data_IF_247805765002
#
_entry.id   IF_247805765002
#
_cell.length_a   1.000
_cell.length_b   1.000
_cell.length_c   1.000
_cell.angle_alpha   90.00
_cell.angle_beta   90.00
_cell.angle_gamma   90.00
#
_symmetry.space_group_name_H-M   'P 1'
#
loop_
_entity.id
_entity.type
_entity.pdbx_description
1 polymer ?
#
# COMPACT_ATOMS: atom_id res chain seq x y z
N UNK A 1 -32.22 7.69 -0.85
CA UNK A 1 -31.78 7.40 -1.57
C UNK A 1 -30.73 7.50 -2.42
N UNK A 2 -29.49 7.55 -2.94
CA UNK A 2 -28.40 7.84 -3.88
C UNK A 2 -28.14 6.13 -4.45
N UNK A 3 -28.78 6.07 -5.86
CA UNK A 3 -28.83 4.52 -6.00
C UNK A 3 -27.71 5.10 -7.52
N UNK A 4 -26.76 4.07 -7.12
CA UNK A 4 -26.28 3.96 -8.27
C UNK A 4 -24.32 4.40 -8.36
N UNK A 5 -23.29 3.57 -8.02
CA UNK A 5 -22.30 3.71 -8.27
C UNK A 5 -21.37 4.57 -9.25
N UNK A 6 -21.26 5.71 -9.54
CA UNK A 6 -20.62 6.46 -10.11
C UNK A 6 -19.42 6.52 -9.90
N UNK A 7 -18.94 5.41 -9.46
CA UNK A 7 -16.87 5.80 -9.35
C UNK A 7 -16.21 6.14 -10.52
N UNK A 8 -15.59 7.09 -10.67
CA UNK A 8 -14.85 7.53 -11.85
C UNK A 8 -13.43 6.11 -11.81
N UNK A 9 -13.27 5.79 -10.55
CA UNK A 9 -12.27 4.74 -10.75
C UNK A 9 -12.96 3.07 -10.41
N UNK A 10 -12.39 1.85 -10.17
CA UNK A 10 -12.73 0.56 -9.25
C UNK A 10 -12.94 0.63 -8.07
N UNK A 11 -14.14 0.24 -8.03
CA UNK A 11 -14.44 0.02 -6.54
C UNK A 11 -13.11 0.29 -5.45
N UNK A 12 -12.49 0.35 -4.22
CA UNK A 12 -11.44 0.06 -3.61
C UNK A 12 -11.71 -1.21 -3.00
N UNK A 13 -13.29 -1.28 -2.52
CA UNK A 13 -13.61 -2.21 -1.23
C UNK A 13 -13.59 -1.02 -0.03
N UNK A 14 -13.46 -0.04 0.42
CA UNK A 14 -13.90 1.06 1.56
C UNK A 14 -14.55 2.26 0.89
N UNK A 15 -15.69 2.35 1.36
CA UNK A 15 -16.57 3.25 1.17
C UNK A 15 -16.43 4.67 1.21
N UNK A 16 -14.70 5.21 2.18
CA UNK A 16 -14.28 5.91 2.69
C UNK A 16 -13.60 6.72 1.50
N UNK A 17 -12.56 6.19 0.84
CA UNK A 17 -11.93 5.64 -0.42
C UNK A 17 -12.37 6.29 -1.45
N UNK A 18 -13.68 5.38 -1.71
CA UNK A 18 -14.27 5.37 -2.64
C UNK A 18 -15.30 6.49 -2.83
N UNK A 19 -15.91 7.11 -1.49
CA UNK A 19 -16.61 8.46 -1.40
C UNK A 19 -15.80 9.49 -1.40
N UNK A 20 -14.41 9.83 -1.62
CA UNK A 20 -13.47 10.46 -1.07
C UNK A 20 -12.46 10.53 -2.55
N UNK A 21 -11.80 9.84 -3.36
CA UNK A 21 -11.11 9.38 -3.90
C UNK A 21 -11.95 9.24 -5.45
N UNK A 22 -13.25 8.37 -5.71
CA UNK A 22 -14.11 7.94 -6.72
C UNK A 22 -13.29 6.55 -7.09
N UNK A 23 -12.83 5.83 -6.14
CA UNK A 23 -11.99 4.82 -6.21
C UNK A 23 -11.01 4.69 -6.55
N UNK A 24 -10.13 3.58 -7.46
CA UNK A 24 -8.94 3.44 -7.69
C UNK A 24 -8.68 3.92 -9.43
N UNK A 25 -8.22 4.66 -9.40
CA UNK A 25 -8.45 5.17 -11.14
C UNK A 25 -6.97 4.99 -11.89
N UNK A 26 -7.55 4.58 -13.44
CA UNK A 26 -6.46 4.00 -14.24
C UNK A 26 -5.27 5.14 -14.05
N UNK A 27 -3.96 4.83 -14.55
CA UNK A 27 -3.22 5.52 -14.60
C UNK A 27 -3.01 6.62 -13.38
N UNK A 28 -2.88 6.49 -12.20
CA UNK A 28 -3.49 7.65 -11.15
C UNK A 28 -1.99 6.49 -10.01
N UNK A 29 -1.07 7.37 -10.00
CA UNK A 29 -0.27 7.55 -8.55
C UNK A 29 -0.51 7.73 -7.53
N UNK A 30 -0.42 6.67 -6.54
CA UNK A 30 -1.20 6.39 -5.17
C UNK A 30 -0.23 5.97 -4.27
N UNK A 31 0.31 7.40 -3.19
CA UNK A 31 1.56 7.18 -2.29
C UNK A 31 1.09 7.08 -0.73
N UNK A 32 0.95 5.87 -0.60
CA UNK A 32 1.07 5.95 0.84
C UNK A 32 2.39 6.33 2.17
N UNK A 33 2.67 7.21 2.83
CA UNK A 33 3.80 7.36 3.17
C UNK A 33 3.36 7.60 4.96
N UNK A 34 4.36 7.21 5.70
CA UNK A 34 4.57 6.94 6.53
C UNK A 34 6.09 6.77 7.65
N UNK A 35 6.10 7.26 8.87
CA UNK A 35 7.28 6.74 9.71
C UNK A 35 6.90 5.16 10.04
N UNK A 36 8.35 4.83 10.32
CA UNK A 36 8.37 3.16 10.47
C UNK A 36 7.49 2.78 11.50
N UNK A 37 6.47 2.02 11.21
CA UNK A 37 5.47 1.29 12.53
C UNK A 37 4.85 2.11 12.43
N UNK A 38 4.11 3.54 11.54
CA UNK A 38 2.80 2.93 11.37
C UNK A 38 1.70 2.35 10.17
N UNK A 39 2.40 1.20 9.75
CA UNK A 39 1.22 0.10 9.45
C UNK A 39 1.28 0.60 8.03
N UNK A 40 2.44 1.07 7.36
CA UNK A 40 2.22 1.28 5.48
C UNK A 40 1.88 0.06 4.96
N UNK A 41 2.80 -0.97 5.05
CA UNK A 41 2.59 -2.26 4.71
C UNK A 41 1.68 -3.20 4.55
N UNK A 42 1.16 -3.26 6.52
CA UNK A 42 -0.28 -3.85 6.51
C UNK A 42 -1.63 -2.54 5.71
N UNK A 43 -1.34 -1.92 5.75
CA UNK A 43 -2.59 -0.80 5.37
C UNK A 43 -2.93 -1.22 3.68
N UNK A 44 -1.69 -0.90 2.68
CA UNK A 44 -1.27 -1.55 1.24
C UNK A 44 -1.92 -2.87 1.03
N UNK A 45 -1.54 -4.04 2.06
CA UNK A 45 -2.29 -4.91 1.88
C UNK A 45 -3.68 -5.12 2.27
N UNK A 46 -4.06 -4.43 2.92
CA UNK A 46 -5.93 -4.51 3.76
C UNK A 46 -6.35 -3.66 2.42
N UNK A 47 -5.42 -2.49 1.52
CA UNK A 47 -6.53 -2.35 0.49
C UNK A 47 -6.42 -3.40 -0.75
N UNK A 48 -5.14 -3.48 -1.14
CA UNK A 48 -5.29 -4.81 -1.90
C UNK A 48 -6.07 -5.92 -1.96
N UNK A 49 -5.88 -6.33 -0.50
CA UNK A 49 -6.97 -7.39 -0.22
C UNK A 49 -8.34 -7.18 -0.41
N UNK A 50 -9.01 -5.91 -0.17
CA UNK A 50 -10.66 -5.56 -0.08
C UNK A 50 -10.75 -5.37 -1.29
N UNK A 51 -9.87 -4.65 -2.30
CA UNK A 51 -9.87 -4.55 -3.94
C UNK A 51 -10.23 -5.56 -4.24
N UNK A 52 -9.16 -6.92 -4.33
CA UNK A 52 -9.68 -8.33 -4.32
C UNK A 52 -11.07 -8.59 -4.18
N UNK A 53 -11.39 -8.52 -3.19
CA UNK A 53 -12.88 -9.28 -2.67
C UNK A 53 -13.45 -7.97 -3.71
N UNK A 54 -13.37 -7.44 -4.22
CA UNK A 54 -14.52 -6.66 -5.56
C UNK A 54 -13.82 -6.75 -6.51
N UNK A 55 -13.64 -7.80 -7.02
CA UNK A 55 -13.08 -8.31 -8.35
C UNK A 55 -12.20 -8.11 -8.82
N UNK A 56 -11.18 -7.01 -8.37
CA UNK A 56 -9.95 -6.46 -8.97
C UNK A 56 -8.86 -7.27 -8.34
N UNK A 57 -8.11 -6.62 -9.43
CA UNK A 57 -6.99 -7.90 -10.13
C UNK A 57 -5.50 -7.27 -9.44
N UNK A 58 -4.87 -7.44 -8.60
CA UNK A 58 -3.46 -6.66 -7.89
C UNK A 58 -2.42 -7.73 -8.52
N UNK A 59 -1.11 -6.70 -8.24
CA UNK A 59 0.36 -7.22 -7.87
C UNK A 59 0.69 -6.53 -6.77
N UNK A 60 1.13 -7.25 -5.33
CA UNK A 60 2.04 -6.87 -4.51
C UNK A 60 3.75 -7.00 -4.99
N UNK A 61 4.78 -6.16 -4.95
CA UNK A 61 5.56 -5.79 -4.78
C UNK A 61 6.59 -5.79 -3.65
N UNK A 62 6.95 -6.43 -2.79
CA UNK A 62 7.57 -6.81 -1.53
C UNK A 62 9.28 -6.73 -1.99
N UNK A 63 9.54 -5.33 -1.52
CA UNK A 63 11.00 -5.45 -2.04
C UNK A 63 11.60 -5.48 0.02
N UNK A 64 10.93 -5.29 1.01
CA UNK A 64 11.54 -5.71 2.21
C UNK A 64 11.17 -6.78 2.71
N UNK A 65 10.13 -7.41 2.35
CA UNK A 65 9.50 -8.40 3.06
C UNK A 65 9.52 -9.57 2.11
N UNK A 66 10.02 -10.90 2.97
CA UNK A 66 9.81 -11.88 1.86
C UNK A 66 8.08 -12.60 1.98
N UNK A 67 8.11 -13.44 0.63
CA UNK A 67 6.56 -13.99 0.73
C UNK A 67 5.63 -14.80 1.76
N UNK A 68 6.51 -15.24 2.81
CA UNK A 68 6.00 -16.06 3.84
C UNK A 68 5.88 -14.64 4.97
N UNK A 69 6.37 -13.66 5.17
CA UNK A 69 5.51 -12.94 6.16
C UNK A 69 4.97 -11.70 5.55
N UNK A 70 4.57 -11.47 3.76
CA UNK A 70 3.22 -11.16 3.50
C UNK A 70 2.27 -11.99 3.85
N UNK A 71 2.77 -13.41 3.59
CA UNK A 71 1.76 -14.60 3.64
C UNK A 71 0.92 -14.31 4.63
N UNK A 72 1.70 -14.51 6.12
CA UNK A 72 1.52 -14.48 7.31
C UNK A 72 0.29 -13.25 7.32
N UNK A 73 1.09 -12.25 7.47
CA UNK A 73 0.15 -10.85 7.12
C UNK A 73 -1.10 -11.24 6.52
N UNK A 74 -1.10 -11.42 5.81
CA UNK A 74 -2.17 -11.87 4.88
C UNK A 74 -3.40 -12.69 5.64
N UNK A 75 -2.58 -14.25 5.79
CA UNK A 75 -3.76 -14.77 6.52
C UNK A 75 -4.76 -14.56 8.20
N UNK A 76 -3.74 -13.18 8.74
CA UNK A 76 -3.85 -12.62 9.64
C UNK A 76 -4.66 -11.84 9.66
N UNK A 77 -4.87 -11.18 8.63
CA UNK A 77 -5.64 -9.71 8.34
C UNK A 77 -7.02 -10.84 7.79
N UNK A 78 -6.77 -11.90 7.02
CA UNK A 78 -8.21 -12.72 6.88
C UNK A 78 -8.97 -13.47 8.02
N UNK A 79 -7.93 -14.35 8.82
CA UNK A 79 -8.41 -15.26 9.83
C UNK A 79 -8.86 -14.14 11.30
N UNK A 80 -8.52 -12.70 11.33
CA UNK A 80 -8.59 -11.55 12.09
C UNK A 80 -7.78 -12.28 13.52
N UNK A 81 -6.49 -13.12 12.98
CA UNK A 81 -5.62 -13.24 14.27
C UNK A 81 -4.41 -12.41 14.08
N UNK A 82 -4.08 -11.95 15.42
CA UNK A 82 -2.81 -11.45 15.83
C UNK A 82 -1.92 -12.74 15.10
N UNK A 83 -0.61 -11.46 14.21
CA UNK A 83 0.43 -12.16 13.19
C UNK A 83 1.01 -12.76 14.21
N UNK A 84 1.64 -12.04 15.85
CA UNK A 84 2.74 -12.56 16.58
C UNK A 84 2.21 -14.04 17.01
N UNK A 85 0.77 -14.47 17.05
CA UNK A 85 0.42 -15.86 17.11
C UNK A 85 0.63 -16.55 16.37
N UNK A 86 0.54 -16.56 14.79
CA UNK A 86 0.99 -17.05 13.76
C UNK A 86 2.14 -17.32 13.51
N UNK A 87 3.29 -16.26 13.74
CA UNK A 87 4.80 -16.36 13.88
C UNK A 87 4.81 -17.20 14.79
N UNK A 88 4.63 -17.37 15.69
CA UNK A 88 5.15 -18.12 16.95
C UNK A 88 4.31 -19.28 17.09
N UNK A 89 3.91 -19.83 16.05
CA UNK A 89 2.67 -21.39 16.71
C UNK A 89 2.05 -21.57 17.43
N UNK A 90 1.70 -19.93 18.09
CA UNK A 90 0.88 -20.00 19.61
C UNK A 90 -0.70 -20.00 19.14
N UNK A 91 -0.85 -21.19 18.45
CA UNK A 91 -2.62 -20.71 18.06
C UNK A 91 -3.46 -22.09 18.85
N UNK A 92 -4.72 -22.41 19.62
CA UNK A 92 -5.64 -22.90 19.85
C UNK A 92 -6.06 -23.58 18.37
N UNK A 93 -6.98 -24.73 18.93
CA UNK A 93 -7.64 -25.16 17.98
C UNK A 93 -8.65 -24.76 17.06
N UNK A 94 -9.52 -23.35 18.08
CA UNK A 94 -10.19 -22.75 17.05
C UNK A 94 -9.67 -21.56 15.96
N UNK A 95 -8.58 -20.99 16.54
CA UNK A 95 -8.06 -20.66 15.46
C UNK A 95 -7.48 -21.03 14.12
N UNK A 96 -7.03 -22.26 14.51
CA UNK A 96 -6.25 -23.00 13.63
C UNK A 96 -7.55 -23.23 12.40
N UNK A 97 -8.48 -23.88 12.61
CA UNK A 97 -9.79 -23.79 12.24
C UNK A 97 -10.15 -22.51 11.55
N UNK A 98 -10.53 -21.44 12.10
CA UNK A 98 -10.31 -20.29 11.28
C UNK A 98 -9.69 -19.66 10.19
N UNK A 99 -8.13 -20.05 10.63
CA UNK A 99 -7.08 -19.80 9.29
C UNK A 99 -7.07 -20.54 8.58
N UNK A 100 -8.10 -21.57 8.37
CA UNK A 100 -8.36 -22.86 7.39
C UNK A 100 -9.49 -22.50 6.96
N UNK A 101 -10.89 -22.21 7.08
CA UNK A 101 -11.62 -21.77 6.52
C UNK A 101 -11.26 -20.16 6.02
N UNK A 102 -10.26 -19.33 6.44
CA UNK A 102 -10.03 -17.93 5.90
C UNK A 102 -9.67 -18.44 4.32
N UNK A 103 -8.22 -19.21 4.31
CA UNK A 103 -7.75 -19.84 3.37
C UNK A 103 -8.47 -19.89 2.42
N UNK A 104 -9.53 -21.23 2.38
CA UNK A 104 -10.35 -21.99 2.01
C UNK A 104 -11.38 -20.71 1.14
N UNK A 105 -12.07 -20.49 2.12
CA UNK A 105 -12.77 -19.08 0.98
C UNK A 105 -12.20 -18.30 0.41
N UNK A 106 -11.17 -17.71 0.48
CA UNK A 106 -10.54 -16.95 -0.13
C UNK A 106 -9.86 -16.80 -2.02
N UNK A 107 -10.96 -16.42 -2.59
CA UNK A 107 -11.01 -16.91 -4.24
C UNK A 107 -10.51 -15.89 -4.72
N UNK A 108 -9.61 -15.07 -3.93
CA UNK A 108 -9.24 -13.30 -4.57
C UNK A 108 -7.88 -13.38 -5.50
N UNK A 109 -8.08 -13.42 -6.54
CA UNK A 109 -6.73 -13.40 -7.74
C UNK A 109 -5.68 -12.07 -7.41
N UNK A 110 -5.00 -12.08 -6.21
CA UNK A 110 -3.84 -10.87 -6.46
C UNK A 110 -2.44 -12.00 -6.25
N UNK A 111 -1.45 -11.48 -6.32
CA UNK A 111 -0.66 -12.03 -6.60
C UNK A 111 0.89 -11.20 -5.94
N UNK A 112 1.97 -11.94 -5.38
CA UNK A 112 3.25 -11.41 -4.28
C UNK A 112 4.30 -11.81 -5.40
N UNK A 113 5.32 -10.61 -5.13
CA UNK A 113 6.39 -11.33 -6.02
C UNK A 113 7.19 -10.09 -4.87
N UNK A 114 8.55 -10.77 -4.74
CA UNK A 114 9.52 -10.56 -3.23
C UNK A 114 10.80 -10.98 -3.76
N UNK A 115 11.17 -10.00 -4.81
CA UNK A 115 12.53 -10.29 -5.38
C UNK A 115 13.27 -9.19 -5.16
N UNK A 116 14.42 -9.14 -3.81
CA UNK A 116 14.54 -8.06 -3.24
C UNK A 116 15.18 -7.13 -3.90
N UNK A 117 15.96 -6.91 -4.78
CA UNK A 117 16.41 -6.44 -5.49
C UNK A 117 16.51 -6.07 -7.37
N UNK A 118 15.20 -5.11 -7.44
CA UNK A 118 14.54 -4.75 -8.21
C UNK A 118 14.88 -3.32 -9.15
N UNK A 119 15.12 -3.42 -10.30
CA UNK A 119 15.60 -1.88 -10.76
C UNK A 119 13.63 -1.23 -11.43
N UNK A 120 13.58 -0.03 -12.19
CA UNK A 120 12.56 0.13 -12.51
C UNK A 120 12.11 -0.67 -13.74
N UNK A 121 13.05 -0.69 -14.27
CA UNK A 121 13.17 -2.37 -15.63
C UNK A 121 12.28 -3.17 -14.98
N UNK A 122 13.10 -3.81 -14.33
CA UNK A 122 12.25 -5.13 -13.50
C UNK A 122 11.25 -4.99 -13.38
N UNK A 123 10.68 -4.48 -12.29
CA UNK A 123 9.72 -3.76 -11.78
C UNK A 123 8.32 -3.78 -13.44
N UNK A 124 8.90 -2.75 -14.52
CA UNK A 124 8.31 -2.45 -15.34
C UNK A 124 7.78 -4.10 -16.17
N UNK A 125 8.66 -4.61 -16.34
CA UNK A 125 8.78 -6.35 -17.17
C UNK A 125 7.59 -7.02 -16.60
N UNK A 126 7.97 -7.26 -14.99
CA UNK A 126 6.89 -8.34 -14.28
C UNK A 126 6.02 -7.56 -14.51
N UNK A 127 5.78 -6.43 -14.17
CA UNK A 127 4.04 -5.80 -14.50
C UNK A 127 3.37 -5.98 -15.32
N UNK A 128 4.25 -5.98 -16.59
CA UNK A 128 3.83 -6.25 -18.07
C UNK A 128 3.12 -7.41 -18.12
N UNK A 129 4.33 -8.48 -17.86
CA UNK A 129 4.10 -9.81 -18.21
C UNK A 129 2.35 -10.86 -17.13
N UNK A 130 2.61 -9.94 -15.65
CA UNK A 130 1.58 -10.18 -14.84
C UNK A 130 0.49 -9.61 -15.48
N UNK A 131 0.43 -8.60 -15.76
CA UNK A 131 -0.93 -7.80 -16.87
C UNK A 131 -1.39 -8.83 -17.74
N UNK A 132 -0.59 -9.20 -18.74
CA UNK A 132 -0.77 -10.08 -20.22
C UNK A 132 -1.49 -11.48 -19.63
N UNK A 133 -0.90 -11.83 -18.67
CA UNK A 133 -1.70 -13.27 -17.86
C UNK A 133 -2.58 -13.54 -17.47
N UNK A 134 -2.96 -12.60 -16.34
CA UNK A 134 -3.70 -12.11 -15.27
C UNK A 134 -4.45 -11.01 -15.10
N UNK A 135 -3.87 -10.31 -15.75
CA UNK A 135 -4.94 -8.84 -16.12
C UNK A 135 -4.42 -8.30 -14.62
N UNK A 136 -4.24 -6.85 -14.36
CA UNK A 136 -3.83 -5.89 -13.29
C UNK A 136 -4.05 -4.57 -13.77
N UNK A 137 -4.82 -4.20 -11.98
CA UNK A 137 -5.72 -3.24 -12.23
C UNK A 137 -5.05 -2.08 -11.06
N UNK A 138 -4.35 -2.83 -10.12
CA UNK A 138 -3.23 -2.20 -9.02
C UNK A 138 -2.45 -2.72 -9.14
N UNK A 139 -1.09 -1.99 -8.75
CA UNK A 139 0.15 -2.35 -8.85
C UNK A 139 0.52 -2.11 -7.34
N UNK A 140 1.18 -2.57 -6.30
CA UNK A 140 1.44 -2.41 -5.16
C UNK A 140 3.26 -2.22 -4.99
N UNK A 141 3.77 -1.36 -4.71
CA UNK A 141 5.18 -1.69 -3.96
C UNK A 141 5.67 -1.09 -3.13
N UNK A 142 6.34 -2.18 -2.16
CA UNK A 142 6.39 -1.93 -0.97
C UNK A 142 8.24 -1.78 -0.53
N UNK A 143 9.19 -0.76 -0.47
CA UNK A 143 8.58 0.67 -0.64
C UNK A 143 9.64 0.97 -1.52
N UNK A 144 9.51 2.36 -2.63
CA UNK A 144 9.80 2.87 -3.09
C UNK A 144 11.85 3.49 -2.66
N UNK A 145 11.93 3.17 -1.72
CA UNK A 145 13.53 3.53 -1.54
C UNK A 145 14.01 2.53 -1.50
N UNK A 146 13.93 1.48 -1.85
CA UNK A 146 14.46 -0.18 -1.98
C UNK A 146 14.93 -0.29 -3.66
N UNK A 147 13.89 0.42 -4.73
CA UNK A 147 14.24 0.27 -5.75
C UNK A 147 15.49 0.75 -6.10
N UNK A 148 16.05 0.52 -7.03
CA UNK A 148 17.27 0.38 -7.33
C UNK A 148 17.55 1.36 -8.83
N UNK A 149 17.52 3.02 -8.56
CA UNK A 149 17.80 3.51 -9.49
C UNK A 149 19.39 3.67 -10.30
N UNK A 150 20.02 4.77 -10.81
CA UNK A 150 20.73 5.22 -11.82
C UNK A 150 21.56 5.95 -11.63
N UNK A 151 21.01 6.96 -10.27
CA UNK A 151 21.94 8.67 -10.50
C UNK A 151 22.51 7.93 -8.76
N UNK A 152 24.04 8.70 -9.02
CA UNK A 152 24.70 9.10 -7.31
C UNK A 152 23.65 9.89 -5.95
N UNK A 153 23.10 10.65 -6.70
CA UNK A 153 22.13 11.90 -5.68
C UNK A 153 20.70 11.05 -5.12
N UNK A 154 20.84 10.52 -4.16
CA UNK A 154 19.66 9.98 -3.47
C UNK A 154 18.38 10.89 -3.91
N UNK A 155 17.86 11.59 -3.68
CA UNK A 155 16.97 12.44 -4.09
C UNK A 155 16.79 12.54 -5.66
N UNK A 156 17.40 13.06 -6.68
CA UNK A 156 17.13 12.80 -7.72
C UNK A 156 17.22 10.91 -8.09
N UNK A 157 17.12 10.18 -7.62
CA UNK A 157 17.36 9.02 -7.83
C UNK A 157 15.65 8.69 -8.06
N UNK A 158 15.19 8.65 -6.15
CA UNK A 158 13.93 9.01 -6.10
C UNK A 158 12.96 9.31 -7.05
N UNK A 159 13.06 10.77 -7.48
CA UNK A 159 12.58 11.37 -8.48
C UNK A 159 12.49 11.09 -9.67
N UNK A 160 13.25 10.26 -9.87
CA UNK A 160 13.72 9.67 -11.41
C UNK A 160 12.57 8.44 -11.46
N UNK A 161 12.87 7.80 -10.49
CA UNK A 161 11.74 5.89 -10.01
C UNK A 161 10.41 6.63 -9.94
N UNK A 162 10.42 7.60 -8.97
CA UNK A 162 8.79 8.27 -8.67
C UNK A 162 8.46 8.56 -10.08
N UNK A 163 8.97 9.41 -10.97
CA UNK A 163 8.14 9.62 -12.72
C UNK A 163 8.07 8.32 -13.43
N UNK A 164 8.77 7.92 -13.23
CA UNK A 164 8.59 6.56 -13.94
C UNK A 164 7.35 5.36 -13.45
N UNK A 165 7.43 5.59 -12.16
CA UNK A 165 6.30 4.38 -11.48
C UNK A 165 4.84 5.89 -12.07
N UNK A 166 4.28 6.85 -12.35
CA UNK A 166 3.67 7.71 -13.22
C UNK A 166 3.55 7.11 -14.05
N UNK A 167 4.61 6.87 -14.95
CA UNK A 167 4.91 7.08 -16.25
C UNK A 167 4.00 5.54 -16.38
N UNK A 168 4.80 4.50 -15.47
CA UNK A 168 3.89 2.93 -15.81
C UNK A 168 2.61 2.91 -15.23
N UNK A 169 1.54 3.45 -14.62
CA UNK A 169 0.69 3.64 -14.16
C UNK A 169 -0.11 3.67 -15.41
N UNK A 170 0.40 5.10 -16.08
CA UNK A 170 -0.38 5.23 -17.63
C UNK A 170 0.03 4.12 -18.54
N UNK A 171 1.09 3.68 -18.56
CA UNK A 171 1.37 3.09 -19.84
C UNK A 171 0.54 1.96 -19.64
N UNK A 172 0.21 1.37 -18.08
CA UNK A 172 -0.25 -0.29 -17.89
C UNK A 172 -1.97 -0.02 -17.78
N UNK A 173 -2.15 1.12 -17.69
CA UNK A 173 -3.44 1.86 -17.82
C UNK A 173 -4.40 1.09 -16.05
N UNK A 174 -3.20 1.13 -15.27
CA UNK A 174 -3.83 0.67 -13.80
C UNK A 174 -3.36 1.66 -12.88
N UNK A 175 -3.94 1.54 -11.88
CA UNK A 175 -3.62 2.40 -10.33
C UNK A 175 -2.05 1.68 -9.87
N UNK A 176 -0.86 2.71 -9.69
CA UNK A 176 0.09 2.12 -9.07
C UNK A 176 0.11 2.37 -7.99
N UNK A 177 0.43 2.05 -6.73
CA UNK A 177 0.53 2.58 -5.37
C UNK A 177 1.82 2.23 -4.92
N UNK A 178 2.50 3.10 -4.09
CA UNK A 178 3.79 3.33 -4.07
C UNK A 178 3.53 3.39 -2.34
N UNK A 179 4.81 2.88 -1.58
CA UNK A 179 4.76 2.89 -0.38
C UNK A 179 6.17 4.07 -0.66
N UNK A 180 5.96 5.00 0.79
CA UNK A 180 7.35 5.38 0.92
C UNK A 180 7.27 6.08 1.84
N UNK A 181 8.55 6.05 3.24
CA UNK A 181 8.90 6.33 3.70
C UNK A 181 9.36 8.21 4.18
N UNK A 182 8.66 8.21 5.12
CA UNK A 182 8.95 9.83 5.69
C UNK A 182 10.06 10.27 6.39
N UNK A 183 10.58 11.41 6.28
CA UNK A 183 11.58 12.42 7.13
C UNK A 183 11.61 12.06 8.64
N UNK A 184 12.18 11.92 9.39
CA UNK A 184 12.54 11.97 10.77
C UNK A 184 11.98 13.32 11.56
N UNK A 185 12.52 14.37 10.82
CA UNK A 185 11.30 16.11 11.14
C UNK A 185 9.63 15.89 11.38
N UNK A 186 9.04 15.01 10.93
CA UNK A 186 7.70 14.64 11.31
C UNK A 186 7.32 14.81 13.00
N UNK A 187 8.30 13.86 13.77
CA UNK A 187 8.81 13.32 14.96
C UNK A 187 9.24 14.79 15.77
N UNK A 188 9.57 15.65 14.89
CA UNK A 188 10.16 16.99 16.22
C UNK A 188 8.92 18.02 16.12
N UNK A 189 8.26 17.87 15.62
CA UNK A 189 6.68 18.76 15.65
C UNK A 189 5.84 18.15 16.84
N UNK A 190 5.19 19.04 17.76
CA UNK A 190 4.48 18.93 18.97
C UNK A 190 3.25 17.96 18.08
N UNK A 191 2.31 17.93 17.09
CA UNK A 191 1.46 17.02 17.04
C UNK A 191 1.72 15.98 15.63
N UNK A 192 2.68 15.79 15.76
CA UNK A 192 3.55 14.39 15.10
C UNK A 192 2.81 14.23 13.84
N UNK A 193 1.13 15.02 13.18
CA UNK A 193 0.79 14.48 12.33
C UNK A 193 1.76 14.49 11.08
N UNK A 194 1.94 13.91 10.35
CA UNK A 194 2.46 13.91 8.78
C UNK A 194 1.73 15.08 7.88
N UNK A 195 2.64 15.80 7.29
CA UNK A 195 2.19 16.56 5.71
C UNK A 195 2.65 15.80 4.58
N UNK A 196 2.35 16.41 3.70
CA UNK A 196 2.85 16.76 2.38
C UNK A 196 4.80 17.21 2.42
N UNK A 197 4.77 18.26 3.34
CA UNK A 197 6.09 18.66 3.33
C UNK A 197 7.25 17.63 3.80
N UNK A 198 7.03 16.61 4.33
CA UNK A 198 7.49 15.53 5.23
C UNK A 198 7.93 14.45 4.26
N UNK A 199 7.71 14.24 3.17
CA UNK A 199 8.07 13.57 1.59
C UNK A 199 9.32 14.62 0.99
N UNK A 200 9.88 15.69 1.19
CA UNK A 200 10.77 16.49 1.27
C UNK A 200 11.75 15.98 0.77
N UNK A 201 12.03 14.66 1.07
CA UNK A 201 13.56 14.39 0.67
C UNK A 201 13.29 13.89 -0.80
N UNK A 202 11.77 13.73 -0.88
CA UNK A 202 11.38 13.31 -2.65
C UNK A 202 10.53 14.39 -3.19
N UNK A 203 11.06 15.75 -2.93
CA UNK A 203 9.50 16.47 -3.73
C UNK A 203 9.23 16.41 -4.70
N UNK A 204 9.99 15.77 -5.28
CA UNK A 204 9.24 14.90 -6.82
C UNK A 204 8.26 13.89 -6.78
N UNK A 205 8.15 12.59 -5.68
CA UNK A 205 7.17 12.26 -5.34
C UNK A 205 6.03 12.94 -4.52
N UNK A 206 5.59 13.77 -4.35
CA UNK A 206 5.08 14.84 -4.35
C UNK A 206 3.82 15.30 -5.60
N UNK A 207 5.02 15.65 -6.27
CA UNK A 207 4.75 16.64 -7.41
C UNK A 207 4.02 15.59 -8.69
N UNK A 208 4.38 14.40 -8.53
CA UNK A 208 4.38 13.31 -9.83
C UNK A 208 2.65 12.51 -9.07
N UNK A 209 2.52 12.53 -7.66
CA UNK A 209 1.41 11.59 -7.13
C UNK A 209 0.17 12.68 -7.39
N UNK A 210 -0.87 12.09 -7.61
CA UNK A 210 -2.31 12.12 -7.63
C UNK A 210 -3.10 12.02 -6.58
N UNK A 211 -2.77 11.16 -5.43
CA UNK A 211 -3.13 11.00 -4.42
C UNK A 211 -1.85 10.59 -3.37
N UNK A 212 -2.00 11.22 -2.21
CA UNK A 212 -1.01 10.56 -0.92
C UNK A 212 -2.07 10.41 0.48
N UNK A 213 -1.81 9.06 0.86
CA UNK A 213 -2.24 8.96 1.80
C UNK A 213 -1.46 8.65 2.76
N UNK A 214 -1.46 9.09 4.24
CA UNK A 214 -0.91 9.24 5.46
C UNK A 214 -1.15 8.09 6.26
N UNK A 215 -1.29 6.98 6.75
CA UNK A 215 -1.13 5.96 7.76
C UNK A 215 -0.72 6.51 9.19
N UNK A 216 -1.58 7.12 10.03
CA UNK A 216 -1.07 7.90 11.24
C UNK A 216 -2.28 7.10 12.53
N UNK A 217 -0.86 6.85 13.90
CA UNK A 217 -1.33 6.22 14.65
C UNK A 217 -1.00 6.94 15.88
N UNK A 218 -2.11 7.87 16.19
CA UNK A 218 -1.57 8.79 17.74
C UNK A 218 -0.89 7.83 19.18
N UNK A 219 -1.68 6.74 19.09
CA UNK A 219 -1.00 6.06 20.40
C UNK A 219 0.07 5.31 20.03
N UNK A 220 0.70 5.16 19.30
CA UNK A 220 2.20 5.31 18.50
C UNK A 220 3.36 6.00 19.38
N UNK A 221 2.68 7.12 19.68
CA UNK A 221 3.39 8.26 20.22
C UNK A 221 2.96 8.93 21.99
N UNK A 222 1.68 8.42 22.10
CA UNK A 222 1.42 8.38 23.62
C UNK A 222 1.72 6.46 24.30
N UNK A 223 2.77 6.82 25.00
CA UNK A 223 2.61 5.52 25.67
C UNK A 223 1.78 5.32 27.31
N UNK A 224 1.17 6.44 27.56
CA UNK A 224 0.22 6.03 28.48
C UNK A 224 -1.24 6.35 28.74
N UNK A 225 -1.62 5.89 27.16
CA UNK A 225 -2.55 5.20 26.57
C UNK A 225 -2.63 3.74 26.39
N UNK A 226 -2.52 2.83 26.83
CA UNK A 226 -2.69 1.42 26.33
C UNK A 226 -4.13 1.64 26.25
N UNK A 227 -5.01 1.66 25.09
CA UNK A 227 -5.86 0.82 24.16
C UNK A 227 -6.19 1.48 22.93
N UNK A 228 -7.10 0.21 22.57
CA UNK A 228 -8.13 1.04 21.07
C UNK A 228 -7.35 1.57 20.49
N UNK A 229 -6.25 1.11 19.61
CA UNK A 229 -5.61 2.45 18.97
C UNK A 229 -6.63 3.09 17.64
N UNK A 230 -7.21 4.03 17.44
CA UNK A 230 -7.53 4.57 16.37
C UNK A 230 -6.71 4.99 15.32
N UNK A 231 -6.71 4.42 14.43
CA UNK A 231 -5.38 4.55 13.54
C UNK A 231 -6.43 5.31 12.48
N UNK A 232 -5.41 6.88 12.19
CA UNK A 232 -6.11 7.17 11.00
C UNK A 232 -5.70 7.30 10.11
N UNK A 233 -6.14 7.05 8.38
CA UNK A 233 -5.77 7.45 7.23
C UNK A 233 -6.30 8.97 6.58
N UNK A 234 -5.16 9.59 6.45
CA UNK A 234 -5.39 10.68 6.28
C UNK A 234 -5.37 10.88 5.05
N UNK A 235 -5.86 11.58 4.07
CA UNK A 235 -5.84 11.74 2.74
C UNK A 235 -5.38 13.17 2.82
N UNK A 236 -4.43 13.47 2.35
CA UNK A 236 -3.61 15.02 2.03
C UNK A 236 -2.99 15.41 0.22
N UNK A 237 -3.42 14.74 -0.39
CA UNK A 237 -3.51 15.26 -1.61
C UNK A 237 -4.29 14.37 -2.45
N UNK A 238 -5.50 14.98 -3.24
CA UNK A 238 -6.23 14.37 -4.07
C UNK A 238 -6.40 15.39 -5.26
N UNK A 239 -5.56 15.09 -6.30
CA UNK A 239 -5.53 15.97 -7.82
C UNK A 239 -6.83 16.16 -8.10
N UNK A 240 -8.06 15.05 -8.20
CA UNK A 240 -9.14 15.24 -8.65
C UNK A 240 -10.59 15.57 -7.90
N UNK A 241 -9.94 15.92 -6.83
CA UNK A 241 -11.14 16.63 -5.49
C UNK A 241 -10.81 17.48 -4.87
#
# INVERSE_FOLDING_TARGET
>A
VMNGNNLSGKQSGWKMIDKYLGGWNAGDLVVVAGRPGMGKSAIALCLLKDFAITGGKGLFIGLEMSNDQLARRYISLLANIPNYKIRNGNLNEYELNQMCEAANKQQTEFYIDDDPIMTVADIRGKAKLHKARFGLELLVIDYIQLVKGTKSNREQEIAEISRSMKLLAKELHCTVMILAQLSRKSEERQDKRPMLSDLRESGAIEQDADVVLFPFRPAYYDKEKPTIENAELIISKNRNG
#
